data_IF_166527844965
#
_entry.id   IF_166527844965
#
_cell.length_a   1.000
_cell.length_b   1.000
_cell.length_c   1.000
_cell.angle_alpha   90.00
_cell.angle_beta   90.00
_cell.angle_gamma   90.00
#
_symmetry.space_group_name_H-M   'P 1'
#
loop_
_entity.id
_entity.type
_entity.pdbx_description
1 polymer ?
#
# COMPACT_ATOMS: atom_id res chain seq x y z
N UNK A 1 -14.04 11.41 4.07
CA UNK A 1 -14.50 10.46 2.84
C UNK A 1 -16.08 11.03 2.78
N UNK A 2 -16.48 10.75 1.55
CA UNK A 2 -17.52 11.28 1.18
C UNK A 2 -18.83 10.45 1.32
N UNK A 3 -19.96 11.32 2.39
CA UNK A 3 -20.99 10.96 2.44
C UNK A 3 -21.96 9.62 1.52
N UNK A 4 -22.25 8.65 2.07
CA UNK A 4 -23.06 7.91 1.45
C UNK A 4 -24.82 8.28 1.11
N UNK A 5 -24.94 8.91 0.31
CA UNK A 5 -26.09 9.48 -0.42
C UNK A 5 -26.79 8.22 -1.48
N UNK A 6 -27.91 7.78 -1.84
CA UNK A 6 -28.47 6.82 -2.37
C UNK A 6 -28.24 7.06 -3.73
N UNK A 7 -27.84 8.29 -3.97
CA UNK A 7 -27.58 9.16 -5.43
C UNK A 7 -25.84 8.64 -5.70
N UNK A 8 -25.03 8.73 -4.95
CA UNK A 8 -24.06 8.60 -4.87
C UNK A 8 -22.82 7.75 -4.59
N UNK A 9 -24.16 6.31 -4.62
CA UNK A 9 -23.66 4.75 -4.06
C UNK A 9 -22.66 4.15 -5.22
N UNK A 10 -23.61 4.55 -6.67
CA UNK A 10 -22.03 4.12 -7.41
C UNK A 10 -20.64 4.73 -7.70
N UNK A 11 -20.74 6.18 -7.73
CA UNK A 11 -19.66 6.80 -7.04
C UNK A 11 -18.88 6.72 -6.52
N UNK A 12 -19.20 6.65 -5.36
CA UNK A 12 -18.36 5.92 -4.31
C UNK A 12 -17.58 4.12 -4.40
N UNK A 13 -18.63 3.61 -4.97
CA UNK A 13 -18.11 2.15 -5.39
C UNK A 13 -17.04 2.10 -6.58
N UNK A 14 -17.20 3.00 -7.35
CA UNK A 14 -16.28 3.00 -8.78
C UNK A 14 -14.65 3.93 -7.51
N UNK A 15 -14.92 4.69 -7.25
CA UNK A 15 -13.94 5.61 -6.75
C UNK A 15 -13.25 4.61 -5.38
N UNK A 16 -13.41 3.91 -4.55
CA UNK A 16 -12.89 2.70 -3.84
C UNK A 16 -12.23 1.73 -4.48
N UNK A 17 -12.88 1.26 -5.66
CA UNK A 17 -12.01 0.38 -6.77
C UNK A 17 -10.95 0.76 -7.63
N UNK A 18 -11.48 1.74 -7.96
CA UNK A 18 -10.22 2.94 -8.53
C UNK A 18 -8.70 2.61 -7.71
N UNK A 19 -9.27 3.36 -6.36
CA UNK A 19 -8.62 3.57 -5.23
C UNK A 19 -7.70 1.91 -5.20
N UNK A 20 -8.20 1.04 -5.03
CA UNK A 20 -7.92 -0.27 -4.99
C UNK A 20 -6.94 -0.55 -5.65
N UNK A 21 -7.26 -0.60 -7.06
CA UNK A 21 -6.66 -0.90 -8.45
C UNK A 21 -4.88 -0.12 -8.32
N UNK A 22 -5.13 1.33 -8.20
CA UNK A 22 -3.86 1.89 -8.30
C UNK A 22 -2.59 1.59 -6.35
N UNK A 23 -3.26 1.32 -5.44
CA UNK A 23 -2.76 0.60 -5.14
C UNK A 23 -2.05 -0.51 -5.37
N UNK A 24 -2.96 -1.79 -5.72
CA UNK A 24 -2.22 -2.97 -5.84
C UNK A 24 -1.99 -2.57 -7.35
N UNK A 25 -1.34 -2.26 -7.91
CA UNK A 25 -0.51 -2.08 -9.36
C UNK A 25 0.74 -0.89 -8.64
N UNK A 26 0.82 -0.60 -7.44
CA UNK A 26 2.21 0.23 -7.05
C UNK A 26 2.61 -1.24 -5.97
N UNK A 27 2.23 -1.91 -5.12
CA UNK A 27 2.22 -2.81 -4.98
C UNK A 27 3.57 -3.72 -5.95
N UNK A 28 3.15 -3.83 -6.68
CA UNK A 28 3.58 -4.64 -7.93
C UNK A 28 4.94 -3.94 -8.10
N UNK A 29 4.37 -2.83 -8.74
CA UNK A 29 5.62 -2.09 -9.03
C UNK A 29 6.74 -2.23 -7.89
N UNK A 30 6.33 -1.48 -6.53
CA UNK A 30 7.35 -1.55 -5.82
C UNK A 30 7.78 -3.23 -5.60
N UNK A 31 7.73 -4.26 -5.44
CA UNK A 31 8.32 -5.44 -5.88
C UNK A 31 8.94 -5.53 -6.75
N UNK A 32 8.69 -5.28 -7.90
CA UNK A 32 9.75 -5.08 -9.00
C UNK A 32 10.83 -4.10 -9.21
N UNK A 33 10.55 -2.81 -8.78
CA UNK A 33 11.55 -1.71 -8.06
C UNK A 33 12.33 -2.32 -7.30
N UNK A 34 12.05 -2.80 -5.93
CA UNK A 34 12.60 -3.39 -4.71
C UNK A 34 13.89 -4.41 -4.96
N UNK A 35 13.31 -5.15 -6.24
CA UNK A 35 14.12 -6.09 -6.51
C UNK A 35 15.71 -5.63 -7.46
N UNK A 36 14.87 -4.88 -8.39
CA UNK A 36 15.74 -4.08 -9.17
C UNK A 36 16.89 -3.95 -8.57
N UNK A 37 16.47 -2.87 -7.48
CA UNK A 37 17.65 -1.99 -6.34
C UNK A 37 17.94 -2.32 -5.80
N UNK A 38 17.81 -3.62 -5.41
CA UNK A 38 18.28 -4.65 -4.39
C UNK A 38 19.77 -5.31 -5.33
N UNK A 39 19.21 -5.50 -6.62
CA UNK A 39 20.11 -6.54 -7.70
C UNK A 39 21.51 -5.64 -7.92
N UNK A 40 20.96 -4.04 -8.24
CA UNK A 40 21.70 -3.19 -8.52
C UNK A 40 22.52 -3.04 -7.50
N UNK A 41 22.46 -2.90 -6.17
CA UNK A 41 23.19 -2.42 -4.97
C UNK A 41 24.37 -3.53 -4.70
N UNK A 42 23.81 -5.02 -5.36
CA UNK A 42 24.62 -6.11 -4.75
C UNK A 42 26.11 -6.20 -6.24
N UNK A 43 25.46 -6.05 -7.40
CA UNK A 43 26.06 -6.05 -8.51
C UNK A 43 27.25 -4.20 -8.50
N UNK A 44 26.97 -3.30 -7.91
CA UNK A 44 27.89 -2.41 -7.42
C UNK A 44 28.53 -2.42 -6.00
N UNK A 45 28.55 -3.61 -5.64
CA UNK A 45 29.45 -3.98 -4.14
C UNK A 45 29.14 -3.38 -3.16
N UNK A 46 27.78 -2.29 -3.03
CA UNK A 46 27.20 -0.98 -2.41
C UNK A 46 28.11 -1.82 -1.02
N UNK A 47 28.36 -0.64 0.03
CA UNK A 47 28.61 -1.32 1.21
C UNK A 47 27.13 -1.92 2.20
N UNK A 48 27.92 -2.37 3.09
CA UNK A 48 26.50 -3.76 3.88
C UNK A 48 25.62 -2.72 4.26
N UNK A 49 26.36 -1.41 5.23
CA UNK A 49 24.90 -0.31 5.92
C UNK A 49 23.78 -0.32 4.60
N UNK A 50 24.45 0.16 3.09
CA UNK A 50 23.59 0.88 2.24
C UNK A 50 22.80 -0.29 2.15
N UNK A 51 23.28 -1.78 1.60
CA UNK A 51 22.17 -2.34 1.54
C UNK A 51 21.30 -2.83 2.36
N UNK A 52 21.34 -2.79 3.80
CA UNK A 52 20.47 -2.72 4.68
C UNK A 52 19.62 -1.74 5.31
N UNK A 53 19.68 -0.48 4.84
CA UNK A 53 19.12 0.59 4.70
C UNK A 53 18.01 0.27 3.15
N UNK A 54 18.58 -0.37 1.82
CA UNK A 54 17.83 -0.46 0.47
C UNK A 54 16.86 -1.62 1.24
N UNK A 55 17.25 -2.69 2.29
CA UNK A 55 16.03 -3.73 2.24
C UNK A 55 14.92 -2.95 3.42
N UNK A 56 15.39 -2.29 4.31
CA UNK A 56 14.91 -1.73 5.20
C UNK A 56 13.47 -0.92 4.24
N UNK A 57 13.97 -0.15 3.56
CA UNK A 57 12.98 0.67 3.07
C UNK A 57 12.36 -0.16 2.25
N UNK A 58 12.77 -1.03 1.25
CA UNK A 58 11.93 -1.96 0.41
C UNK A 58 11.01 -2.66 0.87
N UNK A 59 11.09 -3.21 2.00
CA UNK A 59 10.22 -3.92 3.20
C UNK A 59 9.03 -3.22 3.61
N UNK A 60 9.50 -1.77 3.89
CA UNK A 60 8.70 -0.76 4.48
C UNK A 60 7.52 -0.44 3.02
N UNK A 61 8.36 -0.02 2.22
CA UNK A 61 7.15 0.33 0.89
C UNK A 61 6.51 -0.98 0.81
N UNK A 62 6.94 -2.43 0.66
CA UNK A 62 6.09 -3.32 0.18
C UNK A 62 5.27 -3.53 1.43
N UNK A 63 5.23 -3.48 2.33
CA UNK A 63 4.57 -3.56 3.87
C UNK A 63 3.18 -2.62 3.64
N UNK A 64 3.84 -1.45 3.49
CA UNK A 64 2.22 -0.19 3.15
C UNK A 64 1.68 -0.37 2.07
N UNK A 65 2.72 -0.90 0.81
CA UNK A 65 1.53 -0.96 0.02
C UNK A 65 0.21 -2.52 -0.34
N UNK A 66 1.03 -3.89 0.29
CA UNK A 66 0.02 -4.13 0.89
C UNK A 66 -0.63 -4.23 1.99
N UNK A 67 -0.21 -3.25 2.75
CA UNK A 67 -1.82 -2.87 3.78
C UNK A 67 -2.61 -2.18 3.51
N UNK A 68 -2.28 -1.50 2.08
CA UNK A 68 -3.20 -0.81 1.63
C UNK A 68 -4.25 -1.65 0.70
N UNK A 69 -3.29 -2.05 -0.19
CA UNK A 69 -4.32 -3.19 -0.65
C UNK A 69 -4.90 -4.58 -0.24
N UNK A 70 -4.48 -4.47 0.69
CA UNK A 70 -5.34 -6.05 1.80
C UNK A 70 -6.46 -5.27 2.67
N UNK A 71 -5.94 -4.27 3.12
CA UNK A 71 -7.69 -3.12 3.65
C UNK A 71 -8.73 -2.75 2.64
N UNK A 72 -8.45 -2.49 1.31
CA UNK A 72 -9.41 -2.80 0.41
C UNK A 72 -9.86 -4.02 -0.10
N UNK A 73 -9.15 -4.62 -0.42
CA UNK A 73 -10.05 -6.25 -0.56
C UNK A 73 -10.13 -7.04 0.99
N UNK A 74 -10.07 -6.93 1.95
CA UNK A 74 -10.88 -7.04 3.35
C UNK A 74 -11.76 -6.29 3.62
N UNK A 75 -11.93 -5.28 3.12
CA UNK A 75 -13.24 -4.40 3.32
C UNK A 75 -14.96 -5.39 3.45
N UNK A 76 -14.76 -6.48 2.86
CA UNK A 76 -16.01 -6.99 2.67
C UNK A 76 -15.94 -8.38 3.69
N UNK A 77 -15.24 -8.80 4.22
CA UNK A 77 -14.85 -9.46 5.34
C UNK A 77 -14.51 -9.26 6.80
N UNK A 78 -15.04 -9.91 7.72
CA UNK A 78 -15.51 -9.39 9.23
C UNK A 78 -14.15 -8.74 9.77
N UNK A 79 -12.88 -9.44 9.14
CA UNK A 79 -11.83 -9.17 9.45
C UNK A 79 -11.42 -7.71 9.09
N UNK A 80 -12.10 -7.05 8.05
CA UNK A 80 -12.07 -5.54 8.06
C UNK A 80 -11.92 -4.26 8.78
N UNK A 81 -12.59 -4.49 10.18
CA UNK A 81 -12.97 -3.63 10.83
C UNK A 81 -11.48 -3.82 12.32
N UNK A 82 -10.89 -4.48 12.46
CA UNK A 82 -9.44 -4.67 12.95
C UNK A 82 -8.50 -3.57 12.16
N UNK A 83 -8.55 -3.31 11.02
CA UNK A 83 -7.44 -2.77 10.09
C UNK A 83 -7.95 -1.35 9.94
N UNK A 84 -9.44 -1.33 9.97
CA UNK A 84 -10.24 0.11 9.95
C UNK A 84 -9.76 1.01 11.25
N UNK A 85 -9.44 0.09 12.55
CA UNK A 85 -9.07 0.61 13.49
C UNK A 85 -7.89 1.25 13.93
N UNK A 86 -6.68 0.70 12.79
CA UNK A 86 -5.62 0.49 13.04
C UNK A 86 -4.55 1.82 12.18
N UNK A 87 -5.48 1.48 10.81
CA UNK A 87 -4.73 2.07 9.47
C UNK A 87 -5.63 3.80 9.66
N UNK A 88 -6.50 3.86 9.85
CA UNK A 88 -7.58 4.80 9.66
C UNK A 88 -6.71 6.22 10.35
N UNK A 89 -6.81 6.01 11.35
CA UNK A 89 -6.43 7.32 12.12
C UNK A 89 -4.80 7.81 11.79
N UNK A 90 -4.06 6.89 11.44
CA UNK A 90 -2.70 7.73 11.03
C UNK A 90 -2.43 8.10 9.30
N UNK A 91 -3.84 7.94 8.45
CA UNK A 91 -3.65 7.81 7.20
C UNK A 91 -4.51 9.69 7.15
N UNK A 92 -5.78 9.50 8.17
CA UNK A 92 -6.84 10.54 7.83
C UNK A 92 -6.04 11.98 8.64
N UNK A 93 -5.10 11.83 9.69
CA UNK A 93 -4.52 12.90 9.91
C UNK A 93 -3.06 13.59 9.29
N UNK A 94 -2.84 13.38 8.35
CA UNK A 94 -2.14 13.64 7.60
C UNK A 94 -2.17 14.09 6.12
N UNK A 95 -3.29 14.16 5.73
CA UNK A 95 -3.75 14.88 4.34
C UNK A 95 -4.96 15.32 4.95
#
# INVERSE_FOLDING_TARGET
MPSLTPSNRHYLIKYEMLNTITHALGALAAIIGATLLLVKAWQHHLSSLTLTALSIYAISMIGFLLASTLFHALVFTKAGKLFQFLIIPVFTSLF
#
